data_IF_021034354874
#
_entry.id   IF_021034354874
#
_cell.length_a   1.000
_cell.length_b   1.000
_cell.length_c   1.000
_cell.angle_alpha   90.00
_cell.angle_beta   90.00
_cell.angle_gamma   90.00
#
_symmetry.space_group_name_H-M   'P 1'
#
loop_
_entity.id
_entity.type
_entity.pdbx_description
1 polymer ?
#
# COMPACT_ATOMS: atom_id res chain seq x y z
N UNK A 1 -8.53 15.82 16.36
CA UNK A 1 -9.00 14.42 16.50
C UNK A 1 -7.84 13.97 17.77
N UNK A 2 -9.01 13.06 18.93
CA UNK A 2 -8.31 13.00 20.13
C UNK A 2 -7.93 11.72 19.50
N UNK A 3 -6.53 11.06 19.21
CA UNK A 3 -5.91 9.95 18.84
C UNK A 3 -6.25 8.63 20.35
N UNK A 4 -7.05 7.73 20.22
CA UNK A 4 -7.47 6.26 21.64
C UNK A 4 -6.44 6.26 21.46
N UNK A 5 -5.74 6.37 22.84
CA UNK A 5 -4.58 5.19 23.07
C UNK A 5 -4.93 3.68 23.24
N UNK A 6 -4.82 3.27 21.84
CA UNK A 6 -5.22 1.94 21.64
C UNK A 6 -3.53 0.61 22.32
N UNK A 7 -3.51 0.44 23.58
CA UNK A 7 -2.14 -0.69 23.63
C UNK A 7 -2.43 -1.89 22.99
N UNK A 8 -3.08 -2.27 22.42
CA UNK A 8 -3.89 -3.57 22.04
C UNK A 8 -2.64 -4.30 20.47
N UNK A 9 -1.82 -4.97 20.77
CA UNK A 9 -0.96 -5.65 19.58
C UNK A 9 0.22 -4.70 19.41
N UNK A 10 1.45 -4.91 19.72
CA UNK A 10 2.34 -4.35 18.90
C UNK A 10 2.69 -5.49 17.86
N UNK A 11 2.51 -5.25 16.49
CA UNK A 11 2.79 -5.44 15.07
C UNK A 11 4.45 -5.83 15.33
N UNK A 12 4.47 -7.05 14.78
CA UNK A 12 6.51 -6.88 14.60
C UNK A 12 6.11 -5.22 13.06
N UNK A 13 6.86 -4.57 14.13
CA UNK A 13 7.11 -3.02 13.35
C UNK A 13 7.93 -3.58 12.20
N UNK A 14 6.61 -3.45 11.08
CA UNK A 14 7.27 -3.80 9.26
C UNK A 14 7.71 -2.30 9.22
N UNK A 15 9.30 -2.41 9.47
CA UNK A 15 9.84 -0.77 9.62
C UNK A 15 9.97 -1.01 7.92
N UNK A 16 9.09 -0.52 7.09
CA UNK A 16 9.51 0.13 6.00
C UNK A 16 10.22 1.57 5.71
N UNK A 17 11.25 1.33 5.68
CA UNK A 17 12.69 2.39 5.29
C UNK A 17 12.24 3.08 4.79
N UNK A 18 12.37 4.30 4.46
CA UNK A 18 11.77 5.39 3.66
C UNK A 18 12.17 4.95 1.96
N UNK A 19 11.15 4.96 1.43
CA UNK A 19 11.04 4.42 -0.22
C UNK A 19 11.85 5.44 -1.10
N UNK A 20 12.99 5.62 -1.69
CA UNK A 20 13.69 6.44 -2.66
C UNK A 20 13.21 6.17 -4.02
N UNK A 21 13.26 7.36 -4.28
CA UNK A 21 13.47 7.36 -5.66
C UNK A 21 13.95 8.57 -6.66
N UNK A 22 14.85 8.30 -8.00
CA UNK A 22 15.43 9.31 -8.08
C UNK A 22 15.26 9.31 -9.68
N UNK A 23 15.53 11.11 -9.93
CA UNK A 23 15.60 11.36 -11.44
C UNK A 23 16.50 12.12 -11.61
N UNK A 24 17.49 11.85 -12.51
CA UNK A 24 18.84 12.91 -12.72
C UNK A 24 20.50 11.98 -12.41
N UNK A 25 21.07 12.65 -12.77
CA UNK A 25 22.72 11.91 -12.73
C UNK A 25 23.07 13.10 -11.25
N UNK A 26 23.28 12.05 -10.10
CA UNK A 26 23.50 12.37 -8.98
C UNK A 26 25.48 12.76 -8.76
N UNK A 27 25.80 12.58 -9.93
CA UNK A 27 27.45 12.59 -10.25
C UNK A 27 27.48 14.16 -10.51
N UNK A 28 26.84 14.69 -11.07
CA UNK A 28 26.50 16.33 -11.79
C UNK A 28 26.73 16.85 -10.33
N UNK A 29 26.10 16.69 -9.02
CA UNK A 29 25.82 16.93 -8.10
C UNK A 29 26.74 16.97 -7.12
N UNK A 30 27.88 16.25 -7.47
CA UNK A 30 29.45 16.10 -6.54
C UNK A 30 30.28 17.38 -7.19
N UNK A 31 30.02 17.75 -8.14
CA UNK A 31 31.32 18.77 -8.79
C UNK A 31 30.81 19.91 -8.32
N UNK A 32 30.33 20.88 -7.49
CA UNK A 32 30.42 22.23 -6.98
C UNK A 32 30.17 22.63 -5.43
N UNK A 33 30.29 23.74 -4.72
CA UNK A 33 30.32 24.39 -3.80
C UNK A 33 28.75 24.23 -2.97
N UNK A 34 28.10 24.01 -1.94
CA UNK A 34 26.76 24.16 -1.43
C UNK A 34 26.20 25.45 -1.79
N UNK A 35 26.92 26.36 -1.52
CA UNK A 35 26.28 27.69 -2.55
C UNK A 35 26.10 27.98 -4.24
N UNK A 36 26.36 26.72 -4.54
CA UNK A 36 26.10 27.11 -6.41
C UNK A 36 24.76 26.27 -6.27
N UNK A 37 24.01 26.10 -5.98
CA UNK A 37 23.18 25.57 -5.51
C UNK A 37 21.75 25.79 -5.16
N UNK A 38 20.66 25.28 -5.56
CA UNK A 38 19.43 25.94 -4.75
C UNK A 38 18.62 24.27 -4.43
N UNK A 39 18.15 24.17 -3.15
CA UNK A 39 17.52 22.94 -3.02
C UNK A 39 16.14 23.33 -2.38
N UNK A 40 14.86 22.96 -3.44
CA UNK A 40 13.55 22.98 -3.15
C UNK A 40 13.31 21.47 -3.15
N UNK A 41 12.54 21.52 -0.92
CA UNK A 41 11.70 20.62 -0.49
C UNK A 41 10.12 21.20 -0.64
N UNK A 42 9.39 19.86 -1.21
CA UNK A 42 8.24 20.06 -1.24
C UNK A 42 7.05 19.32 -0.40
N UNK A 43 6.01 19.67 0.33
CA UNK A 43 5.49 18.23 0.80
C UNK A 43 3.77 18.99 0.91
N UNK A 44 2.78 17.84 1.41
CA UNK A 44 1.73 18.42 1.73
C UNK A 44 1.72 18.57 3.45
N UNK A 45 1.18 19.67 3.34
CA UNK A 45 0.52 20.31 4.69
C UNK A 45 -0.45 19.35 5.34
N UNK A 46 -0.33 18.25 6.48
CA UNK A 46 -1.23 17.78 7.43
C UNK A 46 -2.28 18.59 7.98
N UNK A 47 -2.66 19.59 7.73
CA UNK A 47 -3.19 20.39 8.61
C UNK A 47 -4.76 21.59 7.84
N UNK A 48 -5.22 21.90 8.72
CA UNK A 48 -6.77 21.95 8.04
C UNK A 48 -7.13 23.15 7.09
N UNK A 49 -7.60 23.55 5.92
CA UNK A 49 -7.67 24.58 5.31
C UNK A 49 -8.14 25.78 6.10
N UNK A 50 -8.69 25.93 7.14
CA UNK A 50 -9.02 27.14 7.69
C UNK A 50 -7.80 27.96 8.45
N UNK A 51 -6.78 27.47 8.41
CA UNK A 51 -5.58 27.85 8.81
C UNK A 51 -4.67 28.83 8.22
N UNK A 52 -4.84 28.32 6.82
CA UNK A 52 -3.41 28.93 6.29
C UNK A 52 -4.24 30.20 4.80
N UNK A 53 -3.19 30.99 4.46
CA UNK A 53 -3.57 32.03 3.68
C UNK A 53 -2.10 31.63 2.65
N UNK A 54 -2.64 31.66 1.53
CA UNK A 54 -1.94 31.11 0.06
C UNK A 54 -0.82 32.04 0.55
N UNK A 55 0.48 32.45 0.20
CA UNK A 55 1.64 33.62 0.17
C UNK A 55 2.72 32.99 0.14
N UNK A 56 3.66 33.83 -0.07
CA UNK A 56 5.46 33.66 -0.12
C UNK A 56 6.21 34.26 1.32
N UNK A 57 6.48 33.56 2.01
CA UNK A 57 7.25 33.82 3.22
C UNK A 57 8.59 34.10 2.99
N UNK A 58 8.97 34.51 3.76
CA UNK A 58 10.36 35.02 4.02
C UNK A 58 11.23 34.84 5.16
N UNK A 59 11.76 33.36 5.94
CA UNK A 59 12.54 33.17 7.08
C UNK A 59 13.76 33.34 7.00
N UNK A 60 14.02 33.96 8.49
CA UNK A 60 15.78 34.42 8.49
C UNK A 60 16.21 33.56 9.90
N UNK A 61 17.15 33.32 9.91
CA UNK A 61 17.99 32.52 11.29
C UNK A 61 19.41 32.93 11.12
N UNK A 62 20.12 32.90 12.68
CA UNK A 62 21.37 33.44 12.53
C UNK A 62 22.09 32.12 11.66
N UNK A 63 21.87 30.97 12.01
CA UNK A 63 22.68 29.81 11.25
C UNK A 63 22.89 30.00 9.75
N UNK A 64 22.47 30.85 9.13
CA UNK A 64 22.41 30.92 8.07
C UNK A 64 22.24 32.97 7.18
N UNK A 65 23.38 32.65 6.44
CA UNK A 65 23.12 34.41 5.46
C UNK A 65 22.63 34.95 4.65
N UNK A 66 21.72 33.61 4.34
CA UNK A 66 20.67 33.97 3.31
C UNK A 66 19.18 33.93 3.86
N UNK A 67 18.51 34.20 3.64
CA UNK A 67 16.68 34.23 3.93
C UNK A 67 16.42 32.94 2.74
N UNK A 68 15.32 32.22 4.10
CA UNK A 68 15.06 30.97 3.35
C UNK A 68 13.62 31.49 2.99
N UNK A 69 12.88 31.03 1.75
CA UNK A 69 11.51 31.66 0.80
C UNK A 69 10.87 30.29 1.34
N UNK A 70 9.47 30.70 1.63
CA UNK A 70 8.61 29.39 1.91
C UNK A 70 7.33 29.95 0.78
N UNK A 71 7.03 29.35 0.41
CA UNK A 71 5.81 29.28 -0.45
C UNK A 71 4.70 28.39 0.21
N UNK A 72 3.36 29.29 0.80
CA UNK A 72 2.17 28.07 1.08
C UNK A 72 1.44 28.27 -0.32
N UNK A 73 0.57 26.75 -0.65
CA UNK A 73 -0.42 27.46 -1.62
C UNK A 73 -1.11 26.42 -1.49
N UNK A 74 -2.63 26.43 -1.94
CA UNK A 74 -3.68 25.74 -2.21
C UNK A 74 -3.62 24.69 -3.45
N UNK A 75 -3.89 23.07 -2.98
CA UNK A 75 -3.89 22.64 -4.16
C UNK A 75 -5.03 21.71 -4.46
N UNK A 76 -5.32 22.22 -5.86
CA UNK A 76 -6.94 21.91 -5.89
C UNK A 76 -7.57 20.10 -6.40
N UNK A 77 -6.36 19.71 -6.86
CA UNK A 77 -7.18 18.32 -7.66
C UNK A 77 -5.73 16.79 -7.45
N UNK A 78 -5.54 16.18 -7.12
CA UNK A 78 -4.47 15.26 -7.64
C UNK A 78 -3.38 15.47 -8.87
N UNK A 79 -3.88 16.20 -9.81
CA UNK A 79 -3.53 16.71 -10.89
C UNK A 79 -2.05 17.69 -10.63
N UNK A 80 -2.31 18.72 -9.92
CA UNK A 80 -1.31 19.56 -9.64
C UNK A 80 -0.50 19.40 -8.27
N UNK A 81 -0.98 18.12 -7.23
CA UNK A 81 0.24 17.40 -6.52
C UNK A 81 0.77 16.61 -6.83
N UNK A 82 2.53 17.61 -7.46
CA UNK A 82 3.53 16.79 -7.52
C UNK A 82 4.25 15.47 -6.81
N UNK A 83 3.69 15.40 -5.47
CA UNK A 83 4.23 14.43 -4.60
C UNK A 83 3.31 12.92 -5.10
N UNK A 84 1.46 13.23 -5.45
CA UNK A 84 1.11 12.27 -5.62
C UNK A 84 1.49 12.19 -7.30
N UNK A 85 1.72 12.86 -8.13
CA UNK A 85 1.83 12.36 -9.71
C UNK A 85 3.02 11.45 -9.24
N UNK A 86 3.96 11.70 -8.46
CA UNK A 86 5.16 10.97 -8.92
C UNK A 86 5.32 9.41 -7.86
N UNK A 87 4.72 10.17 -6.53
CA UNK A 87 4.08 8.72 -5.81
C UNK A 87 3.62 7.80 -6.65
N UNK A 88 2.41 8.37 -7.68
CA UNK A 88 1.40 6.94 -7.97
C UNK A 88 1.93 6.22 -9.44
N UNK A 89 3.46 6.61 -9.61
CA UNK A 89 4.06 5.85 -10.54
C UNK A 89 5.03 4.80 -9.70
N UNK A 90 5.05 4.91 -8.63
CA UNK A 90 5.85 4.23 -7.49
C UNK A 90 4.56 2.99 -7.35
N UNK A 91 4.78 1.54 -7.90
CA UNK A 91 4.52 0.25 -6.68
C UNK A 91 5.50 1.02 -5.49
N UNK A 92 5.13 1.38 -4.72
CA UNK A 92 5.78 1.11 -3.20
C UNK A 92 5.85 -0.16 -2.35
N UNK A 93 6.89 -0.79 -3.19
CA UNK A 93 7.22 -2.31 -2.94
C UNK A 93 8.92 -2.52 -3.08
N UNK A 94 9.60 -1.51 -3.07
CA UNK A 94 11.34 -2.17 -3.66
C UNK A 94 11.84 -2.80 -2.83
N UNK A 95 11.21 -4.21 -2.04
CA UNK A 95 11.21 -5.45 -1.92
C UNK A 95 9.81 -5.78 -1.20
N UNK A 96 9.47 -6.84 -1.99
CA UNK A 96 7.87 -7.59 -2.17
C UNK A 96 6.58 -7.65 -1.00
N UNK A 97 5.41 -7.44 -1.37
CA UNK A 97 4.52 -7.66 -0.62
C UNK A 97 3.26 -6.53 -0.76
N UNK A 98 3.65 -5.47 -1.50
CA UNK A 98 2.59 -4.11 -1.44
C UNK A 98 2.47 -3.50 -2.66
N UNK A 99 2.38 -3.97 -3.69
CA UNK A 99 2.68 -3.52 -5.16
C UNK A 99 1.62 -2.70 -6.14
N UNK A 100 0.28 -2.98 -5.03
CA UNK A 100 -1.06 -1.73 -5.73
C UNK A 100 -1.96 -1.56 -5.13
N UNK A 101 -1.59 -1.07 -3.52
CA UNK A 101 -1.65 0.06 -2.71
C UNK A 101 -2.11 1.36 -3.22
N UNK A 102 -3.44 2.08 -3.54
CA UNK A 102 -3.13 3.24 -4.42
C UNK A 102 -2.18 4.00 -3.18
N UNK A 103 -1.35 4.75 -4.12
CA UNK A 103 -0.84 5.62 -3.36
C UNK A 103 -1.32 7.01 -2.60
N UNK A 104 -2.75 7.20 -2.92
CA UNK A 104 -3.29 8.23 -2.32
C UNK A 104 -3.70 7.95 -0.68
N UNK A 105 -3.46 6.48 -0.66
CA UNK A 105 -3.80 6.45 1.20
C UNK A 105 -2.24 6.70 2.12
N UNK A 106 -1.13 6.82 1.02
CA UNK A 106 0.12 7.07 1.81
C UNK A 106 0.37 8.56 1.67
N UNK A 107 -0.11 9.07 0.47
CA UNK A 107 -0.07 10.48 0.62
C UNK A 107 -0.47 11.21 2.02
N UNK A 108 0.08 12.26 2.38
CA UNK A 108 -0.49 13.09 4.41
C UNK A 108 -1.44 13.42 3.79
N UNK A 109 -1.93 14.19 2.42
CA UNK A 109 -3.59 14.45 2.34
C UNK A 109 -4.85 13.42 2.14
N UNK A 110 -4.39 12.14 2.32
CA UNK A 110 -4.57 10.38 1.97
C UNK A 110 -5.48 10.71 0.58
N UNK A 111 -5.04 11.49 -0.40
CA UNK A 111 -5.82 11.65 -1.40
C UNK A 111 -6.87 12.67 -1.69
N UNK A 112 -7.39 13.40 -0.28
CA UNK A 112 -8.31 14.17 -0.11
C UNK A 112 -8.06 15.61 -1.10
N UNK A 113 -8.51 16.27 -1.55
CA UNK A 113 -8.29 17.96 -1.98
C UNK A 113 -9.34 18.76 -1.89
N UNK A 114 -9.82 20.03 -1.59
CA UNK A 114 -8.51 20.73 -1.76
C UNK A 114 -7.37 20.40 -0.40
N UNK A 115 -6.08 21.07 -0.93
CA UNK A 115 -5.25 20.53 0.72
C UNK A 115 -4.02 21.68 0.22
N UNK A 116 -3.23 21.38 1.34
CA UNK A 116 -2.46 22.88 1.38
C UNK A 116 -0.87 22.26 0.79
N UNK A 117 0.50 22.56 0.11
CA UNK A 117 1.08 22.41 0.13
C UNK A 117 2.40 23.37 0.88
N UNK A 118 3.38 22.92 0.79
CA UNK A 118 4.51 24.00 1.84
C UNK A 118 5.58 23.94 0.44
N UNK A 119 6.03 24.45 0.04
CA UNK A 119 7.48 24.79 -1.28
C UNK A 119 8.37 25.48 -0.34
N UNK A 120 9.46 24.70 0.09
CA UNK A 120 10.67 25.57 0.45
C UNK A 120 11.93 25.37 -0.07
N UNK A 121 12.35 26.47 -0.33
CA UNK A 121 13.44 27.15 -1.21
C UNK A 121 14.70 27.25 0.23
N UNK A 122 15.50 26.64 0.20
CA UNK A 122 16.78 26.87 0.55
C UNK A 122 17.84 27.32 -0.57
N UNK A 123 18.59 28.14 -0.39
CA UNK A 123 19.85 29.18 -1.08
C UNK A 123 21.44 28.30 -1.26
N UNK A 124 21.09 27.01 -0.81
CA UNK A 124 22.37 26.14 -0.97
C UNK A 124 21.52 24.71 -0.77
N UNK A 125 22.68 23.95 -1.01
CA UNK A 125 22.86 22.18 -1.25
C UNK A 125 22.47 21.90 0.31
N UNK A 126 21.34 21.26 0.62
CA UNK A 126 20.99 20.73 1.99
C UNK A 126 21.95 19.24 2.30
N UNK A 127 21.87 18.34 1.55
CA UNK A 127 22.02 17.35 1.41
C UNK A 127 23.80 17.11 1.10
N UNK A 128 24.78 16.01 2.33
CA UNK A 128 26.44 15.95 2.33
C UNK A 128 26.09 14.55 1.05
N UNK A 129 25.87 14.81 0.15
CA UNK A 129 25.78 13.47 -0.68
C UNK A 129 27.37 13.01 -1.09
N UNK A 130 28.69 12.86 0.22
CA UNK A 130 29.56 12.31 -0.27
C UNK A 130 29.39 11.08 -0.04
N UNK A 131 29.47 10.23 -0.94
CA UNK A 131 29.66 9.04 -0.82
C UNK A 131 29.55 7.81 -0.32
N UNK A 132 27.67 7.28 -0.03
CA UNK A 132 27.70 6.33 0.59
C UNK A 132 28.57 4.76 0.84
N UNK A 133 29.67 4.54 0.10
CA UNK A 133 30.48 4.05 0.17
C UNK A 133 30.61 3.60 2.06
N UNK A 134 30.35 2.44 2.52
CA UNK A 134 30.87 1.96 3.32
C UNK A 134 30.26 2.21 4.98
N UNK A 135 29.86 3.26 5.16
CA UNK A 135 29.07 3.42 6.78
C UNK A 135 27.71 2.28 6.94
N UNK A 136 27.67 1.10 6.84
CA UNK A 136 26.66 -0.01 7.50
C UNK A 136 25.55 0.67 7.19
N UNK A 137 24.66 0.01 6.32
CA UNK A 137 23.52 0.18 5.51
C UNK A 137 22.69 -0.61 6.92
N UNK A 138 23.32 -1.80 7.50
CA UNK A 138 22.04 -2.69 7.80
C UNK A 138 22.26 -2.64 8.83
N UNK A 139 23.25 -1.54 9.93
CA UNK A 139 22.64 -1.36 11.58
C UNK A 139 21.50 0.27 11.05
N UNK A 140 21.53 0.92 10.51
CA UNK A 140 20.48 1.56 9.72
C UNK A 140 18.97 1.86 9.61
N UNK A 141 18.68 0.39 9.53
CA UNK A 141 17.53 -0.07 9.26
C UNK A 141 16.61 -0.26 10.53
N UNK A 142 17.32 -0.04 11.97
CA UNK A 142 16.60 -0.01 13.14
C UNK A 142 15.81 1.27 13.94
N UNK A 143 15.96 1.92 13.64
CA UNK A 143 16.14 3.22 14.43
C UNK A 143 15.27 4.14 13.55
N UNK A 144 15.28 3.83 12.74
CA UNK A 144 14.26 5.28 11.44
C UNK A 144 15.30 6.48 11.39
N UNK A 145 16.08 6.82 10.23
CA UNK A 145 16.38 7.68 10.07
C UNK A 145 15.84 9.00 9.79
N UNK A 146 16.03 9.63 10.93
CA UNK A 146 15.57 11.19 10.90
C UNK A 146 16.43 11.65 9.68
N UNK A 147 15.65 12.12 8.94
CA UNK A 147 16.21 12.91 7.53
C UNK A 147 16.45 14.32 8.56
N UNK A 148 17.68 14.67 8.15
CA UNK A 148 18.10 15.92 8.92
C UNK A 148 17.50 16.90 8.26
N UNK A 149 17.23 16.97 6.40
CA UNK A 149 16.84 17.81 5.45
C UNK A 149 15.45 18.24 6.02
N UNK A 150 14.66 16.99 6.25
CA UNK A 150 13.17 17.36 6.65
C UNK A 150 13.16 18.47 8.53
N UNK A 151 13.96 17.78 9.03
CA UNK A 151 13.79 18.22 10.31
C UNK A 151 14.31 19.82 9.95
N UNK A 152 15.16 19.90 9.26
CA UNK A 152 15.38 21.88 9.59
C UNK A 152 14.24 22.12 8.52
N UNK A 153 13.53 21.83 7.44
CA UNK A 153 12.44 21.95 6.71
C UNK A 153 11.37 22.38 7.69
N UNK A 154 11.30 21.34 8.34
CA UNK A 154 10.12 21.59 9.68
C UNK A 154 10.09 22.64 10.91
N UNK A 155 11.62 22.98 10.99
CA UNK A 155 11.85 23.73 12.12
C UNK A 155 11.53 24.99 11.30
N UNK A 156 11.87 25.31 10.66
CA UNK A 156 11.59 26.37 9.33
C UNK A 156 10.05 26.67 9.60
N UNK A 157 9.08 25.46 9.17
CA UNK A 157 8.05 25.86 9.18
C UNK A 157 7.12 26.42 10.54
N UNK A 158 8.03 25.44 11.25
CA UNK A 158 7.77 26.10 12.47
C UNK A 158 7.99 27.22 12.99
N UNK A 159 8.81 27.85 12.54
CA UNK A 159 8.67 28.98 13.10
C UNK A 159 8.52 30.29 12.40
N UNK A 160 7.57 30.22 10.96
CA UNK A 160 6.98 30.38 10.62
C UNK A 160 5.39 30.86 11.12
N UNK A 161 5.29 29.92 11.67
CA UNK A 161 4.24 29.33 12.35
C UNK A 161 3.93 29.97 13.69
N UNK A 162 4.78 29.85 14.35
CA UNK A 162 4.72 30.70 15.68
C UNK A 162 5.18 32.69 15.65
N UNK A 163 5.24 32.59 14.11
CA UNK A 163 5.05 34.04 14.03
C UNK A 163 3.56 34.85 13.87
N UNK A 164 3.81 36.13 14.46
CA UNK A 164 2.87 36.97 14.47
C UNK A 164 1.55 36.85 13.24
N UNK A 165 1.91 36.48 12.02
CA UNK A 165 1.17 35.85 10.74
C UNK A 165 0.28 35.14 11.20
N UNK A 166 0.58 34.21 11.99
CA UNK A 166 -0.63 33.09 12.33
C UNK A 166 -1.47 33.06 13.39
N UNK A 167 -2.38 32.50 13.24
CA UNK A 167 -3.18 32.19 15.07
C UNK A 167 -2.21 31.56 15.60
N UNK A 168 -2.21 32.02 16.85
CA UNK A 168 -1.12 31.11 18.01
C UNK A 168 -1.97 29.77 18.10
N UNK A 169 -2.76 29.46 17.81
CA UNK A 169 -3.42 28.63 17.87
C UNK A 169 -2.86 26.71 16.70
N UNK A 170 -2.36 27.50 15.57
CA UNK A 170 -1.73 26.86 14.30
C UNK A 170 -1.04 25.51 15.41
N UNK A 171 -1.27 24.09 14.87
CA UNK A 171 -0.29 23.50 15.54
C UNK A 171 0.63 23.64 14.76
N UNK A 172 2.13 23.07 15.73
CA UNK A 172 3.51 23.00 15.04
C UNK A 172 3.68 21.39 14.67
N UNK A 173 4.28 21.51 13.59
CA UNK A 173 4.25 20.10 12.88
C UNK A 173 5.80 19.50 13.75
N UNK A 174 5.28 18.12 13.81
CA UNK A 174 6.38 16.92 14.71
C UNK A 174 7.24 16.49 12.90
N UNK A 175 8.21 15.76 13.05
CA UNK A 175 8.66 14.43 12.68
C UNK A 175 7.78 13.41 11.83
N UNK A 176 6.89 13.24 12.83
CA UNK A 176 5.87 12.30 12.26
C UNK A 176 4.63 12.46 11.65
N UNK A 177 4.24 13.83 10.93
CA UNK A 177 3.51 14.49 10.57
C UNK A 177 3.30 14.32 9.06
N UNK A 178 4.64 14.72 8.49
CA UNK A 178 5.16 14.55 7.39
C UNK A 178 5.80 12.96 6.45
N UNK A 179 4.64 12.26 6.16
CA UNK A 179 5.35 11.08 5.68
C UNK A 179 6.06 10.84 4.46
N UNK A 180 5.58 11.88 3.44
CA UNK A 180 6.13 12.25 1.97
C UNK A 180 6.36 13.83 1.62
N UNK A 181 7.32 13.87 0.98
CA UNK A 181 8.18 14.66 0.60
C UNK A 181 9.02 14.83 -0.95
N UNK A 182 9.39 15.57 -1.56
CA UNK A 182 10.36 15.90 -2.63
C UNK A 182 11.21 16.71 -2.29
N UNK A 183 12.33 16.31 -2.82
CA UNK A 183 13.73 17.26 -2.33
C UNK A 183 13.88 17.31 -4.16
N UNK A 184 14.28 18.82 -4.60
CA UNK A 184 14.60 19.05 -6.08
C UNK A 184 15.82 19.87 -5.89
N UNK A 185 17.08 19.46 -6.79
CA UNK A 185 18.33 20.72 -6.44
C UNK A 185 18.53 20.94 -8.23
N UNK A 186 18.47 22.20 -7.43
CA UNK A 186 19.20 23.24 -9.15
C UNK A 186 20.35 23.95 -9.10
N UNK A 187 21.11 23.92 -10.48
CA UNK A 187 21.99 24.75 -9.93
C UNK A 187 21.92 26.24 -10.05
N UNK A 188 22.61 27.52 -9.41
CA UNK A 188 21.76 28.82 -9.61
C UNK A 188 22.62 29.24 -11.30
N UNK A 189 21.48 30.32 -11.33
CA UNK A 189 22.33 30.49 -13.27
C UNK A 189 21.87 29.33 -14.24
N UNK A 190 20.85 27.94 -13.73
CA UNK A 190 20.64 27.65 -15.06
C UNK A 190 19.49 27.18 -14.49
N UNK A 191 18.39 28.51 -15.14
CA UNK A 191 16.84 28.60 -15.29
C UNK A 191 15.65 27.64 -15.26
N UNK A 192 16.00 26.35 -15.44
CA UNK A 192 15.06 25.52 -16.34
C UNK A 192 15.18 24.26 -15.70
N UNK A 193 16.34 23.76 -15.58
CA UNK A 193 16.13 21.81 -15.78
C UNK A 193 16.96 21.76 -14.33
N UNK A 194 15.93 20.57 -13.84
CA UNK A 194 16.41 20.20 -12.38
C UNK A 194 17.44 19.32 -12.49
N UNK A 195 18.60 19.66 -11.57
CA UNK A 195 19.71 18.89 -12.03
C UNK A 195 19.14 17.33 -11.51
N UNK A 196 18.35 17.45 -10.25
CA UNK A 196 18.30 16.36 -9.45
C UNK A 196 16.72 16.15 -8.78
N UNK A 197 16.14 15.09 -8.30
CA UNK A 197 14.98 15.21 -7.53
C UNK A 197 14.94 13.49 -7.03
N UNK A 198 15.17 13.96 -5.74
CA UNK A 198 14.63 12.91 -4.90
C UNK A 198 12.88 12.67 -3.92
N UNK A 199 12.18 11.90 -4.57
CA UNK A 199 10.93 11.83 -3.65
C UNK A 199 11.33 10.71 -2.69
N UNK A 200 11.02 10.65 -1.42
CA UNK A 200 10.95 10.35 0.08
C UNK A 200 9.43 10.01 0.64
N UNK A 201 9.39 8.32 0.66
CA UNK A 201 8.01 8.08 0.74
C UNK A 201 8.22 7.72 2.34
N UNK A 202 6.54 7.08 2.99
CA UNK A 202 6.88 6.72 4.63
C UNK A 202 8.00 7.00 5.09
N UNK A 203 8.41 7.83 5.25
CA UNK A 203 9.53 8.56 6.52
C UNK A 203 8.99 8.68 7.73
N UNK A 204 7.78 8.48 7.70
CA UNK A 204 7.27 8.29 9.66
C UNK A 204 7.23 7.33 10.01
N UNK A 205 7.26 6.26 11.47
CA UNK A 205 7.48 5.11 11.43
C UNK A 205 5.96 4.72 11.59
N UNK A 206 5.08 5.25 11.86
CA UNK A 206 3.65 4.61 11.66
C UNK A 206 2.80 4.93 10.19
N UNK A 207 3.54 5.91 9.03
CA UNK A 207 2.81 6.20 8.24
C UNK A 207 2.38 5.06 7.64
N UNK A 208 2.90 3.95 7.51
CA UNK A 208 2.01 2.55 6.53
C UNK A 208 0.97 2.33 7.49
N UNK A 209 1.55 1.87 8.70
CA UNK A 209 0.08 1.52 9.21
C UNK A 209 -0.98 2.32 9.83
N UNK A 210 -0.78 3.29 9.68
CA UNK A 210 -1.64 4.45 9.47
C UNK A 210 -2.74 4.89 8.46
N UNK A 211 -1.59 4.75 7.17
CA UNK A 211 -2.58 4.71 5.78
C UNK A 211 -3.30 3.41 5.53
N UNK A 212 -2.82 2.37 6.04
CA UNK A 212 -3.36 1.26 6.28
C UNK A 212 -4.91 1.18 7.01
N UNK A 213 -4.93 1.70 8.29
CA UNK A 213 -5.65 1.59 9.27
C UNK A 213 -6.77 2.40 8.20
N UNK A 214 -6.61 3.39 7.74
CA UNK A 214 -7.47 4.75 7.10
C UNK A 214 -8.61 3.99 6.38
N UNK A 215 -7.77 3.37 5.38
CA UNK A 215 -8.21 2.36 4.26
C UNK A 215 -9.27 1.22 4.31
N UNK A 216 -8.40 0.41 5.33
CA UNK A 216 -9.24 -1.07 5.71
C UNK A 216 -10.29 -1.05 6.97
N UNK A 217 -10.26 0.69 7.38
CA UNK A 217 -11.29 1.12 8.54
C UNK A 217 -10.88 0.04 9.92
N UNK A 218 -11.54 0.95 11.36
CA UNK A 218 -11.51 0.58 12.64
C UNK A 218 -11.98 -1.07 12.56
N UNK A 219 -13.27 -1.57 12.06
CA UNK A 219 -13.79 -2.58 12.12
C UNK A 219 -12.79 -3.79 11.85
N UNK A 220 -11.72 -3.77 10.59
CA UNK A 220 -11.23 -5.02 10.26
C UNK A 220 -10.09 -4.85 11.12
N UNK A 221 -9.66 -3.57 11.87
CA UNK A 221 -8.31 -3.77 12.42
C UNK A 221 -8.55 -4.85 13.90
N UNK A 222 -9.65 -4.38 14.54
CA UNK A 222 -10.50 -5.22 15.53
C UNK A 222 -10.72 -6.77 15.28
N UNK A 223 -11.47 -6.93 13.71
CA UNK A 223 -11.49 -8.38 13.86
C UNK A 223 -10.08 -9.23 13.30
N UNK A 224 -8.80 -8.60 12.91
CA UNK A 224 -8.01 -9.04 12.60
C UNK A 224 -6.91 -9.15 14.06
N UNK A 225 -7.20 -7.96 14.80
CA UNK A 225 -6.83 -8.40 16.57
C UNK A 225 -7.36 -9.18 17.30
N UNK A 226 -8.72 -9.57 17.18
CA UNK A 226 -9.34 -10.32 17.95
C UNK A 226 -8.95 -11.99 17.14
N UNK A 227 -8.65 -12.08 15.83
CA UNK A 227 -8.27 -13.22 15.08
C UNK A 227 -6.61 -13.47 15.92
N UNK A 228 -6.10 -12.66 15.58
CA UNK A 228 -4.68 -12.85 16.18
C UNK A 228 -4.09 -13.18 17.64
N UNK A 229 -5.46 -12.83 18.72
CA UNK A 229 -5.58 -12.76 19.97
C UNK A 229 -5.78 -14.30 20.67
N UNK A 230 -6.65 -14.87 19.67
CA UNK A 230 -7.26 -16.10 19.61
C UNK A 230 -6.55 -17.06 19.03
N UNK A 231 -6.06 -17.07 18.31
CA UNK A 231 -4.69 -17.99 17.74
C UNK A 231 -3.10 -17.00 18.31
N UNK A 232 -2.70 -16.77 19.37
CA UNK A 232 -2.01 -16.34 19.90
C UNK A 232 -1.60 -17.60 20.93
N UNK A 233 -0.51 -18.54 20.90
CA UNK A 233 -0.06 -19.91 21.16
C UNK A 233 -0.65 -20.84 21.00
N UNK A 234 -1.01 -20.67 19.79
CA UNK A 234 -1.66 -22.43 18.93
C UNK A 234 -0.31 -22.18 18.41
N UNK A 235 -0.26 -23.98 18.34
CA UNK A 235 0.99 -24.14 17.82
C UNK A 235 0.74 -24.74 15.86
N UNK A 236 1.92 -24.60 15.25
CA UNK A 236 1.62 -24.38 14.09
C UNK A 236 3.01 -25.76 13.84
N UNK A 237 2.80 -26.73 13.83
CA UNK A 237 3.55 -27.97 13.82
C UNK A 237 3.50 -28.44 12.40
N UNK A 238 1.82 -28.78 11.49
CA UNK A 238 1.80 -29.59 10.31
C UNK A 238 1.94 -28.72 9.17
N UNK A 239 1.77 -28.80 7.83
CA UNK A 239 1.53 -28.43 7.07
C UNK A 239 -0.39 -28.16 6.81
N UNK A 240 -0.80 -29.25 7.20
CA UNK A 240 -2.72 -28.99 8.11
C UNK A 240 -2.38 -27.96 9.02
N UNK A 241 -2.07 -27.89 9.88
CA UNK A 241 -2.09 -26.42 10.81
C UNK A 241 -2.02 -25.43 10.20
N UNK A 242 -0.86 -25.37 9.09
CA UNK A 242 -0.60 -24.17 8.71
C UNK A 242 -2.00 -23.39 7.46
N UNK A 243 -2.24 -24.54 6.83
CA UNK A 243 -3.51 -25.03 6.18
C UNK A 243 -4.87 -24.00 6.58
N UNK A 244 -5.03 -24.53 7.85
CA UNK A 244 -5.95 -24.57 8.26
C UNK A 244 -6.56 -23.08 8.97
N UNK A 245 -5.03 -22.22 9.49
CA UNK A 245 -4.92 -20.89 9.48
C UNK A 245 -4.98 -20.10 8.50
N UNK A 246 -4.70 -20.61 7.23
CA UNK A 246 -4.54 -19.63 6.22
C UNK A 246 -6.08 -19.40 5.86
N UNK A 247 -6.74 -20.52 5.72
CA UNK A 247 -8.26 -20.86 5.96
C UNK A 247 -9.43 -19.79 6.32
N UNK A 248 -9.13 -20.06 7.98
CA UNK A 248 -9.33 -19.16 9.15
C UNK A 248 -9.34 -17.79 8.48
N UNK A 249 -7.88 -17.06 8.19
CA UNK A 249 -7.99 -16.05 8.03
C UNK A 249 -8.77 -15.74 6.51
N UNK A 250 -8.65 -16.70 5.49
CA UNK A 250 -9.77 -16.30 4.57
C UNK A 250 -11.17 -16.30 4.26
N UNK A 251 -11.24 -16.77 5.43
CA UNK A 251 -13.24 -17.16 5.70
C UNK A 251 -13.77 -15.89 6.72
N UNK A 252 -13.04 -16.51 7.79
CA UNK A 252 -13.13 -15.19 9.26
C UNK A 252 -13.17 -13.87 8.80
N UNK A 253 -12.04 -13.48 8.21
CA UNK A 253 -11.41 -12.02 8.09
C UNK A 253 -11.96 -11.56 6.30
N UNK A 254 -11.27 -12.24 5.25
CA UNK A 254 -11.23 -11.48 3.88
C UNK A 254 -12.49 -11.69 3.45
N UNK A 255 -13.58 -12.75 3.42
CA UNK A 255 -14.79 -13.05 2.95
C UNK A 255 -15.71 -12.63 4.21
N UNK A 256 -15.49 -12.46 5.35
CA UNK A 256 -16.68 -11.40 6.13
C UNK A 256 -16.48 -9.95 5.56
N UNK A 257 -14.65 -9.78 5.73
CA UNK A 257 -14.91 -8.14 5.02
C UNK A 257 -15.81 -7.78 3.56
N UNK A 258 -15.71 -8.69 2.95
CA UNK A 258 -16.13 -8.27 1.29
C UNK A 258 -17.79 -8.96 1.22
N UNK A 259 -18.09 -9.62 2.13
CA UNK A 259 -19.45 -10.17 1.91
C UNK A 259 -19.95 -9.24 2.81
N UNK A 260 -19.54 -9.59 3.99
CA UNK A 260 -20.79 -8.87 4.99
C UNK A 260 -20.52 -7.03 5.26
N UNK A 261 -19.28 -6.87 4.90
CA UNK A 261 -18.66 -5.73 5.35
C UNK A 261 -19.15 -4.69 4.33
N UNK A 262 -19.36 -5.30 3.29
CA UNK A 262 -19.62 -4.98 1.55
C UNK A 262 -18.00 -4.16 1.43
N UNK A 263 -17.01 -4.45 1.57
CA UNK A 263 -16.00 -3.71 1.31
C UNK A 263 -15.76 -4.25 -0.48
N UNK A 264 -16.50 -4.42 -1.48
CA UNK A 264 -16.56 -4.60 -2.83
C UNK A 264 -15.56 -3.45 -3.51
N UNK A 265 -15.43 -2.41 -2.97
CA UNK A 265 -15.10 -1.08 -3.98
C UNK A 265 -13.56 -1.08 -4.09
N UNK A 266 -13.10 -1.84 -3.39
CA UNK A 266 -11.45 -2.53 -4.01
C UNK A 266 -11.33 -3.31 -5.32
N UNK A 267 -12.41 -4.10 -5.27
CA UNK A 267 -12.27 -5.29 -6.23
C UNK A 267 -12.83 -4.81 -7.48
N UNK A 268 -13.65 -3.28 -7.65
CA UNK A 268 -14.24 -2.91 -8.95
C UNK A 268 -13.56 -1.91 -9.53
N UNK A 269 -13.46 -1.60 -10.57
CA UNK A 269 -13.20 0.23 -11.21
C UNK A 269 -14.41 0.54 -11.20
N UNK A 270 -14.24 1.92 -10.92
CA UNK A 270 -15.75 2.92 -11.07
C UNK A 270 -16.11 2.84 -12.35
N UNK A 271 -17.19 3.49 -12.55
CA UNK A 271 -18.33 3.93 -13.70
C UNK A 271 -17.85 5.24 -14.38
N UNK A 272 -17.02 5.42 -15.62
CA UNK A 272 -16.65 6.61 -16.16
C UNK A 272 -17.22 6.76 -17.28
N UNK A 273 -17.42 8.36 -17.60
CA UNK A 273 -18.07 8.64 -18.87
C UNK A 273 -16.79 8.68 -19.77
N UNK A 274 -17.03 8.53 -21.02
CA UNK A 274 -15.93 8.74 -21.79
C UNK A 274 -16.28 8.96 -23.37
N UNK A 275 -15.87 10.18 -24.06
CA UNK A 275 -16.16 10.71 -25.31
C UNK A 275 -16.27 9.61 -26.29
N UNK A 276 -17.03 8.37 -26.59
CA UNK A 276 -16.38 7.55 -28.27
C UNK A 276 -17.27 8.64 -29.28
N UNK A 277 -16.56 8.78 -30.52
CA UNK A 277 -17.02 9.15 -31.57
C UNK A 277 -17.85 10.86 -31.35
N UNK A 278 -17.94 11.71 -30.39
CA UNK A 278 -18.34 12.30 -29.97
C UNK A 278 -19.47 12.92 -29.31
N UNK A 279 -19.69 11.15 -28.55
CA UNK A 279 -20.94 11.17 -27.77
C UNK A 279 -20.49 10.72 -26.13
N UNK A 280 -20.98 10.99 -25.37
CA UNK A 280 -20.58 10.94 -23.98
C UNK A 280 -21.14 9.68 -23.99
N UNK A 281 -20.39 8.39 -23.19
CA UNK A 281 -20.81 7.03 -23.41
C UNK A 281 -20.55 6.96 -21.73
N UNK A 282 -21.40 6.45 -20.91
CA UNK A 282 -21.07 5.81 -19.73
C UNK A 282 -20.57 4.44 -19.35
N UNK A 283 -19.39 3.70 -18.91
CA UNK A 283 -19.23 2.73 -19.13
C UNK A 283 -19.24 2.01 -17.70
N UNK A 284 -20.02 1.01 -17.96
CA UNK A 284 -20.69 0.23 -16.37
C UNK A 284 -19.59 -0.14 -15.56
N UNK A 285 -19.89 -0.22 -14.35
CA UNK A 285 -18.91 -0.98 -12.93
C UNK A 285 -18.36 -2.30 -13.89
N UNK A 286 -16.85 -2.60 -13.44
CA UNK A 286 -16.67 -3.65 -14.38
C UNK A 286 -15.55 -4.01 -13.09
N UNK A 287 -15.70 -5.83 -13.00
CA UNK A 287 -14.41 -6.38 -12.01
C UNK A 287 -13.24 -5.85 -12.41
N UNK A 288 -12.20 -5.70 -11.90
CA UNK A 288 -10.45 -5.40 -11.68
C UNK A 288 -10.27 -6.60 -12.30
N UNK A 289 -8.98 -6.56 -12.94
CA UNK A 289 -8.37 -8.17 -13.37
C UNK A 289 -7.48 -8.25 -12.06
N UNK A 290 -7.06 -10.12 -12.61
CA UNK A 290 -6.63 -10.68 -11.50
C UNK A 290 -5.38 -10.14 -10.78
N UNK A 291 -4.30 -9.64 -11.67
CA UNK A 291 -3.06 -8.68 -11.09
C UNK A 291 -3.47 -7.31 -10.24
N UNK A 292 -4.54 -6.70 -10.79
CA UNK A 292 -4.83 -5.61 -10.17
C UNK A 292 -5.57 -5.59 -8.36
N UNK A 293 -5.98 -7.06 -7.90
CA UNK A 293 -6.62 -7.60 -7.07
C UNK A 293 -6.07 -8.04 -6.11
N UNK A 294 -4.90 -8.93 -6.97
CA UNK A 294 -4.16 -9.96 -5.70
C UNK A 294 -3.13 -9.20 -4.75
N UNK A 295 -2.86 -7.75 -5.11
CA UNK A 295 -2.40 -7.13 -3.60
C UNK A 295 -3.02 -6.87 -3.03
N UNK A 296 -4.77 -6.23 -3.22
CA UNK A 296 -5.08 -6.23 -1.77
C UNK A 296 -5.62 -7.46 -1.15
N UNK A 297 -5.83 -8.29 -2.09
CA UNK A 297 -5.68 -9.93 -0.97
C UNK A 297 -4.67 -10.10 -0.36
N UNK A 298 -3.02 -10.05 -0.89
CA UNK A 298 -2.17 -9.57 -0.21
C UNK A 298 -2.06 -8.94 1.04
N UNK A 299 -2.53 -7.50 1.17
CA UNK A 299 -2.48 -6.93 1.99
C UNK A 299 -3.28 -7.32 3.06
N UNK A 300 -3.98 -7.85 3.23
CA UNK A 300 -5.46 -8.80 4.51
C UNK A 300 -4.55 -9.92 4.60
N UNK A 301 -4.24 -10.72 3.98
CA UNK A 301 -3.35 -12.23 4.49
C UNK A 301 -2.02 -11.84 5.13
N UNK A 302 -1.33 -11.12 4.56
CA UNK A 302 0.14 -10.48 5.34
C UNK A 302 -0.59 -9.82 7.21
N UNK A 303 -1.32 -8.86 6.95
CA UNK A 303 -1.95 -7.68 7.68
C UNK A 303 -2.27 -9.26 9.10
N UNK A 304 -2.78 -10.01 8.51
CA UNK A 304 -3.71 -11.33 9.63
C UNK A 304 -2.89 -12.14 9.95
N UNK A 305 -1.85 -13.00 8.79
CA UNK A 305 -0.92 -13.45 9.00
C UNK A 305 0.91 -13.73 9.85
N UNK A 306 1.61 -12.29 9.16
CA UNK A 306 2.25 -11.67 9.72
C UNK A 306 2.58 -12.31 11.37
N UNK A 307 1.72 -11.59 11.82
CA UNK A 307 1.32 -11.67 13.14
C UNK A 307 1.88 -13.02 13.83
N UNK A 308 1.20 -13.77 13.31
CA UNK A 308 1.25 -15.33 14.06
C UNK A 308 2.22 -15.99 13.45
N UNK A 309 3.44 -15.03 13.17
CA UNK A 309 4.74 -15.57 12.25
C UNK A 309 4.88 -16.40 10.66
N UNK A 310 3.37 -16.13 9.87
CA UNK A 310 3.59 -16.27 8.63
C UNK A 310 3.78 -15.38 7.94
N UNK A 311 4.31 -16.16 7.11
CA UNK A 311 5.18 -14.92 5.85
C UNK A 311 4.21 -15.61 4.42
N UNK A 312 3.78 -14.30 4.04
CA UNK A 312 2.74 -14.50 2.31
C UNK A 312 3.66 -13.95 1.29
N UNK A 313 4.37 -14.46 0.55
CA UNK A 313 5.11 -14.22 -0.59
C UNK A 313 3.80 -14.21 -1.74
N UNK A 314 4.11 -13.11 -2.62
CA UNK A 314 3.25 -12.98 -3.82
C UNK A 314 3.92 -13.34 -5.55
N UNK A 315 3.47 -14.09 -6.53
CA UNK A 315 4.42 -14.06 -7.99
C UNK A 315 5.28 -14.59 -7.51
N UNK A 316 5.46 -15.62 -6.71
CA UNK A 316 6.83 -16.32 -6.86
C UNK A 316 6.62 -17.36 -8.57
N UNK A 317 7.92 -17.13 -8.67
CA UNK A 317 8.24 -17.87 -9.83
C UNK A 317 9.05 -19.55 -9.41
N UNK A 318 8.11 -20.40 -9.68
CA UNK A 318 8.26 -21.80 -9.24
C UNK A 318 8.83 -22.88 -10.40
N UNK A 319 9.21 -22.03 -11.34
CA UNK A 319 10.06 -22.89 -12.44
C UNK A 319 8.76 -23.04 -13.69
N UNK A 320 7.67 -23.69 -13.38
CA UNK A 320 6.90 -23.79 -14.25
C UNK A 320 5.66 -23.26 -14.09
N UNK A 321 6.04 -21.73 -13.70
CA UNK A 321 5.36 -20.49 -14.03
C UNK A 321 4.70 -19.64 -12.67
N UNK A 322 4.39 -18.94 -12.19
CA UNK A 322 4.28 -17.69 -11.50
C UNK A 322 2.96 -18.17 -10.34
N UNK A 323 3.28 -18.35 -8.66
CA UNK A 323 2.30 -19.09 -8.19
C UNK A 323 1.71 -17.26 -7.49
N UNK A 324 0.72 -17.48 -7.44
CA UNK A 324 -0.68 -16.30 -6.62
C UNK A 324 -0.20 -15.60 -5.55
N UNK A 325 -0.01 -16.86 -4.31
CA UNK A 325 0.48 -16.44 -3.20
C UNK A 325 0.76 -17.55 -2.21
N UNK A 326 2.15 -17.39 -1.95
CA UNK A 326 2.94 -18.52 -0.95
C UNK A 326 2.93 -18.48 0.52
N UNK A 327 2.22 -19.09 1.48
CA UNK A 327 2.04 -19.26 2.88
C UNK A 327 2.78 -19.62 3.28
N UNK A 328 4.71 -18.72 4.19
CA UNK A 328 5.40 -19.94 4.48
C UNK A 328 5.45 -19.97 6.03
N UNK A 329 6.04 -20.81 6.95
CA UNK A 329 5.72 -21.00 8.10
C UNK A 329 7.27 -21.64 8.43
N UNK A 330 8.09 -21.58 9.46
CA UNK A 330 9.11 -21.60 10.20
C UNK A 330 8.49 -22.73 11.82
N UNK A 331 8.65 -24.00 11.80
CA UNK A 331 8.67 -24.54 12.95
C UNK A 331 9.29 -24.04 14.32
N UNK A 332 9.12 -24.26 15.19
CA UNK A 332 10.29 -24.00 16.29
C UNK A 332 11.47 -25.11 16.05
N UNK A 333 11.12 -26.18 15.67
CA UNK A 333 11.94 -27.15 15.22
C UNK A 333 13.01 -26.79 14.13
N UNK A 334 12.80 -25.47 12.96
CA UNK A 334 13.05 -25.37 11.89
C UNK A 334 12.70 -26.31 10.61
N UNK A 335 11.88 -26.81 10.58
CA UNK A 335 10.72 -27.46 9.71
C UNK A 335 10.26 -26.03 9.00
N UNK A 336 10.64 -26.09 7.60
CA UNK A 336 9.57 -25.02 6.64
C UNK A 336 8.68 -26.01 6.28
N UNK A 337 7.01 -25.30 6.54
CA UNK A 337 5.61 -25.51 6.16
C UNK A 337 5.42 -24.81 5.14
N UNK A 338 4.54 -25.35 4.35
CA UNK A 338 4.66 -24.26 3.04
C UNK A 338 2.80 -24.69 2.71
N UNK A 339 1.63 -23.71 2.09
CA UNK A 339 0.88 -23.72 1.90
C UNK A 339 0.82 -22.76 0.39
N UNK A 340 0.44 -23.39 -0.47
CA UNK A 340 0.47 -22.64 -1.94
C UNK A 340 -1.36 -22.00 -2.43
N UNK A 341 -1.48 -20.94 -2.31
CA UNK A 341 -2.74 -20.19 -2.62
C UNK A 341 -2.92 -19.62 -3.92
N UNK A 342 -3.52 -20.71 -5.41
CA UNK A 342 -4.10 -19.98 -6.91
C UNK A 342 -5.58 -19.39 -6.56
N UNK A 343 -5.16 -17.89 -7.39
CA UNK A 343 -6.27 -17.13 -7.23
C UNK A 343 -7.01 -16.77 -8.88
N UNK A 344 -8.69 -16.79 -8.60
CA UNK A 344 -9.24 -17.00 -10.09
C UNK A 344 -10.39 -15.73 -10.13
N UNK A 345 -10.89 -15.59 -10.63
CA UNK A 345 -11.76 -14.53 -11.17
C UNK A 345 -12.96 -15.86 -11.59
N UNK A 346 -14.19 -16.05 -11.27
CA UNK A 346 -14.92 -16.72 -11.93
C UNK A 346 -15.14 -16.95 -13.07
N UNK A 347 -15.18 -15.57 -13.65
CA UNK A 347 -15.26 -15.45 -15.12
C UNK A 347 -13.75 -15.75 -16.13
N UNK A 348 -12.92 -16.50 -15.67
CA UNK A 348 -11.87 -16.82 -16.26
C UNK A 348 -11.40 -18.15 -16.40
N UNK A 349 -10.26 -18.50 -16.40
CA UNK A 349 -10.14 -19.81 -16.58
C UNK A 349 -9.64 -21.13 -15.31
N UNK A 350 -11.07 -21.05 -14.66
CA UNK A 350 -11.19 -22.05 -13.22
C UNK A 350 -10.72 -23.02 -13.38
N UNK A 351 -10.77 -23.92 -14.63
CA UNK A 351 -10.80 -25.49 -14.71
C UNK A 351 -9.16 -25.61 -14.50
N UNK A 352 -8.85 -24.99 -15.93
CA UNK A 352 -7.23 -24.80 -15.73
C UNK A 352 -6.31 -24.51 -14.74
N UNK A 353 -6.61 -23.71 -13.63
CA UNK A 353 -6.16 -23.28 -12.60
C UNK A 353 -5.86 -24.28 -11.54
N UNK A 354 -7.18 -25.10 -11.00
CA UNK A 354 -7.71 -26.00 -10.31
C UNK A 354 -6.58 -27.65 -10.93
N UNK A 355 -7.22 -27.77 -12.38
CA UNK A 355 -6.54 -29.07 -12.87
C UNK A 355 -5.32 -29.70 -12.82
N UNK A 356 -4.73 -28.32 -13.50
CA UNK A 356 -3.36 -28.00 -13.75
C UNK A 356 -2.23 -27.16 -13.10
N UNK A 357 -2.39 -25.88 -12.74
CA UNK A 357 -1.62 -24.86 -12.31
C UNK A 357 -1.19 -25.06 -11.32
N UNK A 358 -2.43 -25.06 -10.12
CA UNK A 358 -2.15 -25.66 -8.83
C UNK A 358 -1.43 -26.90 -8.76
N UNK A 359 -1.81 -28.15 -9.13
CA UNK A 359 -1.25 -29.17 -8.86
C UNK A 359 0.33 -29.26 -9.13
N UNK A 360 0.41 -28.53 -10.28
CA UNK A 360 1.74 -28.69 -10.36
C UNK A 360 3.08 -27.73 -10.19
N UNK A 361 2.31 -26.74 -9.23
CA UNK A 361 2.96 -25.90 -8.20
C UNK A 361 3.37 -26.53 -6.72
N UNK A 362 2.18 -27.22 -6.63
CA UNK A 362 2.24 -28.34 -5.20
C UNK A 362 3.71 -29.30 -5.44
N UNK A 363 3.70 -30.31 -6.58
CA UNK A 363 4.84 -30.70 -7.23
C UNK A 363 5.62 -30.17 -7.21
N UNK A 364 6.18 -28.76 -7.75
CA UNK A 364 7.55 -28.21 -7.52
C UNK A 364 7.63 -27.90 -6.05
N UNK A 365 7.13 -27.54 -5.29
CA UNK A 365 7.36 -27.23 -3.52
C UNK A 365 7.18 -27.94 -2.84
N UNK A 366 6.58 -29.15 -3.17
CA UNK A 366 6.66 -30.63 -2.41
C UNK A 366 5.83 -30.36 -1.15
N UNK A 367 4.50 -29.40 -1.53
CA UNK A 367 3.52 -29.43 -0.35
C UNK A 367 2.68 -30.25 -1.03
N UNK A 368 1.78 -30.98 -0.30
CA UNK A 368 -0.03 -31.14 -0.41
C UNK A 368 -0.82 -30.54 -0.05
N UNK A 369 -0.82 -28.86 0.49
CA UNK A 369 -1.96 -28.67 0.66
C UNK A 369 -2.26 -26.88 -0.39
N UNK A 370 -2.97 -27.40 -0.68
CA UNK A 370 -3.45 -25.85 -1.71
C UNK A 370 -4.85 -25.44 -1.03
N UNK A 371 -4.89 -23.79 -1.81
CA UNK A 371 -5.96 -23.26 -1.81
C UNK A 371 -6.46 -22.91 -3.15
N UNK A 372 -7.63 -23.23 -3.60
CA UNK A 372 -8.10 -22.65 -4.90
C UNK A 372 -8.93 -21.65 -4.74
N UNK A 373 -8.61 -20.26 -4.64
CA UNK A 373 -9.14 -19.06 -4.33
C UNK A 373 -9.93 -18.45 -5.42
N UNK A 374 -11.44 -17.99 -5.19
CA UNK A 374 -12.57 -17.68 -6.23
C UNK A 374 -13.05 -16.89 -5.77
N UNK A 375 -12.74 -15.25 -6.74
CA UNK A 375 -13.63 -14.26 -6.55
C UNK A 375 -14.89 -14.25 -7.41
N UNK A 376 -15.93 -13.87 -7.28
CA UNK A 376 -17.31 -13.94 -7.67
C UNK A 376 -17.99 -12.26 -7.82
N UNK A 377 -18.52 -12.32 -9.27
CA UNK A 377 -18.69 -10.95 -9.20
C UNK A 377 -20.38 -10.53 -10.06
N UNK A 378 -21.01 -11.79 -9.91
CA UNK A 378 -21.78 -11.82 -10.74
C UNK A 378 -23.44 -12.11 -9.34
N UNK A 379 -24.14 -10.60 -9.83
CA UNK A 379 -25.19 -10.70 -8.74
C UNK A 379 -26.06 -11.57 -9.33
N UNK A 380 -27.49 -11.78 -8.45
CA UNK A 380 -28.07 -12.60 -8.77
C UNK A 380 -28.87 -12.79 -9.99
N UNK A 381 -29.26 -11.22 -10.32
CA UNK A 381 -30.22 -10.79 -11.33
C UNK A 381 -28.90 -10.40 -12.83
N UNK A 382 -27.63 -10.48 -12.44
CA UNK A 382 -26.60 -9.89 -13.49
C UNK A 382 -26.67 -8.74 -14.36
N UNK A 383 -27.59 -8.25 -13.46
CA UNK A 383 -27.54 -6.55 -13.08
C UNK A 383 -26.60 -5.61 -13.36
N UNK A 384 -25.63 -6.12 -13.11
CA UNK A 384 -24.02 -5.18 -12.67
C UNK A 384 -23.15 -5.91 -13.81
N UNK A 385 -23.41 -7.16 -13.09
CA UNK A 385 -22.16 -7.75 -14.19
C UNK A 385 -22.84 -9.63 -14.48
N UNK A 386 -22.87 -9.55 -15.44
CA UNK A 386 -23.42 -10.83 -15.78
C UNK A 386 -22.60 -12.17 -16.32
N UNK A 387 -21.15 -12.69 -15.61
CA UNK A 387 -20.33 -13.60 -16.11
C UNK A 387 -20.06 -14.19 -15.03
N UNK A 388 -19.79 -15.50 -14.76
CA UNK A 388 -20.00 -16.70 -15.89
C UNK A 388 -21.43 -16.65 -16.65
N UNK A 389 -21.62 -16.89 -17.97
CA UNK A 389 -23.03 -17.15 -18.41
C UNK A 389 -23.69 -18.40 -18.19
N UNK A 390 -24.54 -18.94 -17.90
CA UNK A 390 -25.51 -19.93 -17.62
C UNK A 390 -24.89 -20.68 -16.49
N UNK A 391 -24.16 -20.40 -15.46
CA UNK A 391 -24.13 -21.06 -14.17
C UNK A 391 -24.50 -20.54 -13.25
N UNK A 392 -24.98 -20.46 -11.61
CA UNK A 392 -24.50 -20.09 -10.47
C UNK A 392 -23.67 -20.07 -10.09
N UNK A 393 -23.48 -19.29 -8.41
CA UNK A 393 -22.70 -19.53 -7.94
C UNK A 393 -22.74 -21.13 -6.99
N UNK A 394 -23.56 -21.65 -6.48
CA UNK A 394 -23.75 -22.85 -6.02
C UNK A 394 -23.13 -24.05 -7.38
N UNK A 395 -23.53 -24.24 -8.40
CA UNK A 395 -23.22 -24.72 -9.24
C UNK A 395 -21.92 -24.96 -9.38
N UNK A 396 -21.63 -24.17 -9.58
CA UNK A 396 -19.69 -23.46 -9.47
C UNK A 396 -18.77 -24.21 -8.64
N UNK A 397 -19.08 -24.06 -7.00
CA UNK A 397 -19.03 -24.69 -5.97
C UNK A 397 -18.85 -25.85 -6.06
N UNK A 398 -20.24 -26.46 -6.30
CA UNK A 398 -19.88 -28.13 -6.53
C UNK A 398 -19.27 -28.70 -7.86
N UNK A 399 -19.06 -28.37 -8.53
CA UNK A 399 -18.33 -28.81 -9.91
C UNK A 399 -16.48 -28.23 -9.60
N UNK A 400 -16.42 -27.23 -8.82
CA UNK A 400 -14.85 -27.20 -8.06
C UNK A 400 -14.33 -28.53 -6.89
N UNK A 401 -15.81 -28.37 -5.77
CA UNK A 401 -15.25 -29.24 -4.84
C UNK A 401 -15.21 -30.84 -5.66
N UNK A 402 -15.95 -31.10 -7.02
CA UNK A 402 -15.95 -32.93 -7.25
C UNK A 402 -14.55 -32.55 -7.97
N UNK A 403 -14.10 -31.72 -8.67
CA UNK A 403 -12.39 -31.73 -9.37
C UNK A 403 -11.49 -31.82 -8.37
N UNK A 404 -11.83 -31.12 -7.22
CA UNK A 404 -10.29 -31.26 -6.22
C UNK A 404 -10.40 -32.63 -5.40
N UNK A 405 -11.48 -33.05 -5.28
CA UNK A 405 -12.34 -34.20 -4.98
C UNK A 405 -11.31 -35.79 -5.94
N UNK A 406 -11.25 -35.24 -6.99
CA UNK A 406 -10.84 -36.27 -7.84
C UNK A 406 -9.48 -36.12 -8.24
N UNK A 407 -8.67 -34.83 -7.85
CA UNK A 407 -7.51 -34.64 -7.92
C UNK A 407 -6.70 -35.30 -6.20
N UNK A 408 -7.39 -35.39 -5.57
CA UNK A 408 -6.85 -36.06 -4.04
C UNK A 408 -7.20 -37.45 -4.27
N UNK A 409 -7.62 -37.95 -4.60
CA UNK A 409 -7.82 -39.69 -5.37
C UNK A 409 -6.70 -40.03 -6.47
N UNK A 410 -6.67 -39.23 -6.93
CA UNK A 410 -5.31 -39.42 -8.20
C UNK A 410 -3.75 -39.11 -7.76
N UNK A 411 -3.66 -38.24 -6.92
CA UNK A 411 -2.46 -37.69 -6.30
C UNK A 411 -2.47 -37.02 -5.05
N UNK A 412 -3.42 -37.46 -4.35
CA UNK A 412 -2.81 -37.35 -2.98
C UNK A 412 -2.69 -36.14 -2.19
N UNK A 413 -2.99 -34.41 -3.31
CA UNK A 413 -3.09 -33.62 -3.16
C UNK A 413 -4.71 -32.97 -2.17
N UNK A 414 -4.06 -32.37 -1.31
CA UNK A 414 -5.57 -32.19 -0.14
C UNK A 414 -5.92 -30.49 -0.89
N UNK A 415 -7.03 -30.11 -1.60
CA UNK A 415 -6.70 -28.77 -2.13
C UNK A 415 -8.57 -28.38 -1.50
N UNK A 416 -8.48 -27.19 -0.96
CA UNK A 416 -9.73 -26.75 -0.41
C UNK A 416 -10.14 -25.67 -1.56
N UNK A 417 -11.44 -25.46 -2.11
CA UNK A 417 -11.70 -24.62 -2.77
C UNK A 417 -12.73 -24.10 -1.82
N UNK A 418 -12.45 -22.29 -2.46
CA UNK A 418 -13.15 -21.28 -1.52
C UNK A 418 -13.39 -19.77 -2.15
N UNK A 419 -14.82 -19.42 -2.43
CA UNK A 419 -15.32 -18.60 -2.82
C UNK A 419 -15.85 -17.90 -2.16
N UNK A 420 -15.43 -16.42 -2.71
CA UNK A 420 -15.93 -15.11 -2.50
C UNK A 420 -16.86 -14.28 -3.11
N UNK A 421 -17.88 -13.91 -2.41
CA UNK A 421 -18.57 -13.43 -3.51
C UNK A 421 -18.82 -11.41 -3.19
N UNK A 422 -17.99 -11.21 -4.30
CA UNK A 422 -17.75 -9.84 -4.34
C UNK A 422 -18.80 -8.76 -5.40
N UNK A 423 -20.02 -9.59 -5.39
CA UNK A 423 -21.02 -8.97 -6.50
C UNK A 423 -21.41 -7.98 -5.96
N UNK A 424 -22.06 -6.65 -6.92
CA UNK A 424 -22.38 -5.63 -5.97
C UNK A 424 -24.28 -5.71 -5.36
N UNK A 425 -24.03 -5.72 -4.47
CA UNK A 425 -25.40 -5.70 -3.28
C UNK A 425 -26.15 -3.89 -3.89
N UNK A 426 -27.44 -4.71 -3.23
CA UNK A 426 -28.39 -3.23 -3.21
C UNK A 426 -27.88 -2.78 -1.67
N UNK A 427 -27.64 -1.32 -1.43
CA UNK A 427 -28.13 -0.76 -0.13
C UNK A 427 -29.35 -0.77 0.50
N UNK A 428 -28.76 -1.62 1.99
CA UNK A 428 -29.53 -1.70 2.71
C UNK A 428 -30.83 -0.82 3.22
N UNK A 429 -30.29 0.71 2.55
CA UNK A 429 -31.63 1.85 2.24
C UNK A 429 -32.71 1.75 1.25
N UNK A 430 -32.22 0.72 0.33
CA UNK A 430 -32.62 0.68 -0.80
C UNK A 430 -33.67 -0.80 -1.08
N UNK A 431 -33.85 -1.74 0.31
CA UNK A 431 -34.59 -2.53 0.54
C UNK A 431 -35.76 -2.32 1.60
#
# INVERSE_FOLDING_TARGET
>A
MARRNRRGLRLPIITIGPFESMAGDSKVLENGKDEDYVTVMRFVLPLDEEEFVPETYSVTSAAWDSPIEIKLYQIEDASEDQIFQWGKIFSLGANMQLQNLPFSIFSDNRGKYPCFFAQIVFPFRLNDWRNPSQEKIEQKNLTGIYSKDKLLALEILNKLFASEKYSKDVRLLEYEDVTNFVETYFRKGHSQAHLYQHLILLDSRNAFEEGIEEFLGDDLWDHVSGFVRKKEGEAINTEADLHEIVMEVIIDIIKHQIENRNWIQAFWNDTHKTKIKGKMISIPKQPKREPSIQPTLQVLLCISLNPLGVHVERETAEGVGSLDFKCLFTTKDGTPLCVLVEFKLAHGDIKHGLEKQLPAYLTANKSNHGIYLIMWFKDEEGRVFKKPQGRTKMEMIAQLNQIAESIYQEKGFIITTEMIDASVRPSASNL
#
